data_IF_949603125846
#
_entry.id   IF_949603125846
#
_cell.length_a   1.000
_cell.length_b   1.000
_cell.length_c   1.000
_cell.angle_alpha   90.00
_cell.angle_beta   90.00
_cell.angle_gamma   90.00
#
_symmetry.space_group_name_H-M   'P 1'
#
loop_
_entity.id
_entity.type
_entity.pdbx_description
1 polymer ?
#
# COMPACT_ATOMS: atom_id res chain seq x y z
N UNK A 1 -25.22 68.52 4.99
CA UNK A 1 -25.26 66.80 4.78
C UNK A 1 -23.83 66.67 4.40
N UNK A 2 -23.97 65.55 5.84
CA UNK A 2 -22.63 65.25 6.32
C UNK A 2 -22.51 63.34 5.28
N UNK A 3 -21.96 63.43 4.29
CA UNK A 3 -21.49 61.79 3.71
C UNK A 3 -21.02 61.19 4.66
N UNK A 4 -21.61 59.65 4.76
CA UNK A 4 -20.73 58.61 5.64
C UNK A 4 -20.90 58.03 4.81
N UNK A 5 -18.81 57.75 4.33
CA UNK A 5 -18.09 56.26 3.59
C UNK A 5 -18.16 55.10 4.40
N UNK A 6 -18.98 54.31 4.01
CA UNK A 6 -18.39 53.28 4.49
C UNK A 6 -17.62 52.78 3.93
N UNK A 7 -16.56 52.25 4.77
CA UNK A 7 -15.46 51.24 4.34
C UNK A 7 -15.76 49.44 4.63
N UNK A 8 -16.34 48.76 3.76
CA UNK A 8 -16.35 47.04 3.93
C UNK A 8 -15.16 46.90 3.83
N UNK A 9 -15.30 46.05 4.93
CA UNK A 9 -13.50 45.53 4.87
C UNK A 9 -13.72 44.26 4.79
N UNK A 10 -13.59 43.30 3.67
CA UNK A 10 -13.89 41.69 3.30
C UNK A 10 -12.68 41.11 3.81
N UNK A 11 -12.90 40.74 4.84
CA UNK A 11 -11.95 39.65 5.18
C UNK A 11 -11.93 37.87 4.63
N UNK A 12 -10.61 37.68 4.26
CA UNK A 12 -10.98 36.81 3.79
C UNK A 12 -10.19 35.50 4.28
N UNK A 13 -11.24 35.04 4.76
CA UNK A 13 -10.58 34.05 5.92
C UNK A 13 -9.84 32.53 4.54
N UNK A 14 -8.59 32.36 4.72
CA UNK A 14 -8.13 31.51 3.95
C UNK A 14 -8.10 29.98 4.90
N UNK A 15 -8.84 29.31 4.48
CA UNK A 15 -8.82 28.13 4.62
C UNK A 15 -7.98 27.15 4.13
N UNK A 16 -6.99 27.24 5.06
CA UNK A 16 -6.48 26.29 4.91
C UNK A 16 -6.73 25.01 4.95
N UNK A 17 -6.68 24.32 3.46
CA UNK A 17 -7.15 22.59 3.29
C UNK A 17 -6.01 21.61 4.01
N UNK A 18 -5.82 20.94 4.93
CA UNK A 18 -4.75 20.24 5.24
C UNK A 18 -4.38 19.66 3.73
N UNK A 19 -3.12 19.80 3.44
CA UNK A 19 -2.43 19.21 2.37
C UNK A 19 -2.61 17.61 2.48
N UNK A 20 -3.32 16.94 1.09
CA UNK A 20 -3.70 15.39 1.58
C UNK A 20 -2.32 15.10 0.87
N UNK A 21 -2.07 13.97 2.37
CA UNK A 21 -0.71 13.20 2.07
C UNK A 21 -0.64 12.66 0.90
N UNK A 22 0.48 12.64 -0.07
CA UNK A 22 0.78 12.06 -0.93
C UNK A 22 0.76 10.71 -0.67
N UNK A 23 -0.13 9.60 -1.20
CA UNK A 23 -0.05 8.46 -1.32
C UNK A 23 1.30 7.59 -0.73
N UNK A 24 1.63 6.90 -0.34
CA UNK A 24 2.93 6.07 -0.18
C UNK A 24 3.26 5.33 -1.74
N UNK A 25 4.62 5.93 -2.52
CA UNK A 25 4.81 5.04 -3.76
C UNK A 25 5.67 3.83 -3.92
N UNK A 26 5.00 2.96 -4.38
CA UNK A 26 5.67 1.47 -4.15
C UNK A 26 6.02 1.11 -6.15
N UNK A 27 7.16 0.36 -5.74
CA UNK A 27 7.54 0.08 -7.17
C UNK A 27 8.38 -1.56 -6.63
N UNK A 28 7.14 -2.15 -7.54
CA UNK A 28 7.66 -3.81 -7.85
C UNK A 28 8.06 -4.08 -8.58
N UNK A 29 9.49 -5.46 -8.06
CA UNK A 29 10.47 -6.14 -9.46
C UNK A 29 10.85 -7.67 -8.11
N UNK A 30 10.35 -8.15 -9.80
CA UNK A 30 9.34 -8.00 -10.84
C UNK A 30 8.20 -8.16 -10.28
N UNK A 31 7.30 -7.40 -11.46
CA UNK A 31 6.06 -7.69 -11.36
C UNK A 31 5.05 -8.54 -12.25
N UNK A 32 5.85 -8.68 -13.38
CA UNK A 32 4.62 -9.51 -14.07
C UNK A 32 5.44 -10.77 -14.81
N UNK A 33 6.93 -11.12 -14.15
CA UNK A 33 7.42 -12.13 -14.56
C UNK A 33 7.81 -13.43 -13.11
N UNK A 34 7.43 -12.91 -12.23
CA UNK A 34 7.88 -13.40 -11.21
C UNK A 34 8.24 -14.98 -11.23
N UNK A 35 9.53 -15.50 -10.71
CA UNK A 35 10.13 -16.68 -11.12
C UNK A 35 9.68 -17.62 -10.27
N UNK A 36 8.70 -18.53 -10.96
CA UNK A 36 8.47 -20.09 -10.09
C UNK A 36 9.33 -20.46 -9.55
N UNK A 37 10.51 -21.15 -9.75
CA UNK A 37 11.37 -21.33 -8.81
C UNK A 37 11.38 -20.62 -7.54
N UNK A 38 12.04 -19.48 -8.08
CA UNK A 38 12.71 -18.75 -7.03
C UNK A 38 11.70 -17.27 -6.84
N UNK A 39 10.74 -17.45 -6.05
CA UNK A 39 9.00 -16.65 -5.97
C UNK A 39 9.49 -15.51 -5.15
N UNK A 40 10.42 -14.20 -5.28
CA UNK A 40 10.91 -13.40 -4.47
C UNK A 40 10.69 -12.05 -5.78
N UNK A 41 10.13 -11.06 -4.95
CA UNK A 41 10.11 -9.94 -5.52
C UNK A 41 10.67 -8.72 -4.66
N UNK A 42 10.92 -7.58 -4.99
CA UNK A 42 11.49 -6.55 -4.49
C UNK A 42 10.69 -5.06 -4.45
N UNK A 43 10.69 -4.28 -3.44
CA UNK A 43 10.05 -3.42 -3.32
C UNK A 43 10.78 -2.48 -3.27
N UNK A 44 10.52 -1.08 -3.65
CA UNK A 44 11.18 -0.17 -3.44
C UNK A 44 9.73 1.16 -2.95
N UNK A 45 9.83 1.96 -1.85
CA UNK A 45 8.99 2.36 -1.11
C UNK A 45 9.74 4.01 -0.84
N UNK A 46 8.44 4.83 -1.10
CA UNK A 46 8.89 6.02 -0.63
C UNK A 46 7.86 6.57 -0.23
N UNK A 47 7.83 7.63 0.41
CA UNK A 47 6.70 8.47 1.10
C UNK A 47 6.37 8.23 1.97
N UNK A 48 6.70 7.23 2.76
CA UNK A 48 6.17 6.70 4.01
C UNK A 48 5.45 8.40 4.81
N UNK A 49 4.18 7.24 5.23
CA UNK A 49 3.37 8.22 6.15
C UNK A 49 4.96 8.11 7.60
N UNK A 50 4.47 9.41 8.51
CA UNK A 50 5.79 9.68 9.39
C UNK A 50 5.32 9.39 11.35
N UNK A 51 4.38 8.75 11.09
CA UNK A 51 3.82 8.61 12.10
C UNK A 51 2.98 7.30 12.64
N UNK A 52 2.95 6.38 10.98
CA UNK A 52 2.91 4.94 11.12
C UNK A 52 3.06 4.27 10.10
N UNK A 53 3.20 3.08 9.75
CA UNK A 53 3.95 2.30 8.89
C UNK A 53 2.79 1.66 7.93
N UNK A 54 3.49 1.15 7.25
CA UNK A 54 2.07 0.08 6.08
C UNK A 54 2.73 -1.70 6.05
N UNK A 55 1.50 -1.95 5.70
CA UNK A 55 1.71 -3.84 5.48
C UNK A 55 1.87 -3.74 3.64
N UNK A 56 2.49 -4.65 3.08
CA UNK A 56 2.06 -5.18 1.87
C UNK A 56 2.01 -6.55 1.94
N UNK A 57 1.06 -7.07 1.58
CA UNK A 57 0.36 -8.11 1.71
C UNK A 57 0.05 -8.96 0.45
N UNK A 58 0.42 -10.51 0.21
CA UNK A 58 0.35 -10.68 -0.31
C UNK A 58 -1.35 -11.39 -0.81
N UNK A 59 -2.28 -11.44 -1.92
CA UNK A 59 -3.65 -11.82 -1.45
C UNK A 59 -3.96 -11.73 -3.26
N UNK A 60 -5.23 -12.55 -3.20
CA UNK A 60 -6.46 -12.60 -4.50
C UNK A 60 -6.46 -10.75 -4.87
N UNK A 61 -6.94 -10.70 -6.08
CA UNK A 61 -6.84 -9.95 -6.83
C UNK A 61 -8.89 -9.05 -6.21
N UNK A 62 -9.28 -8.46 -5.38
CA UNK A 62 -10.69 -8.51 -4.60
C UNK A 62 -11.73 -7.89 -5.94
N UNK A 63 -11.21 -7.96 -7.52
CA UNK A 63 -12.09 -7.21 -8.09
C UNK A 63 -11.87 -6.05 -8.10
N UNK A 64 -13.46 -5.75 -8.86
CA UNK A 64 -14.19 -4.52 -8.64
C UNK A 64 -15.53 -4.35 -7.61
N UNK A 65 -15.50 -5.44 -6.90
CA UNK A 65 -17.10 -5.91 -6.01
C UNK A 65 -16.52 -4.83 -5.05
N UNK A 66 -17.43 -3.68 -4.58
CA UNK A 66 -17.34 -2.83 -3.22
C UNK A 66 -17.45 -4.11 -2.05
N UNK A 67 -16.68 -4.42 -1.38
CA UNK A 67 -17.09 -5.55 -0.18
C UNK A 67 -16.69 -6.53 -0.45
N UNK A 68 -15.68 -7.18 -1.21
CA UNK A 68 -15.03 -8.62 -1.94
C UNK A 68 -14.29 -8.96 -0.71
N UNK A 69 -14.71 -9.88 -0.20
CA UNK A 69 -13.85 -10.78 0.65
C UNK A 69 -12.22 -11.07 0.17
N UNK A 70 -11.23 -10.09 1.12
CA UNK A 70 -10.01 -9.97 1.15
C UNK A 70 -9.28 -11.26 1.53
N UNK A 71 -9.08 -12.12 0.16
CA UNK A 71 -8.24 -13.85 0.80
C UNK A 71 -6.64 -13.18 0.57
N UNK A 72 -5.97 -12.99 1.51
CA UNK A 72 -4.52 -13.04 1.95
C UNK A 72 -3.64 -13.94 2.42
N UNK A 73 -2.76 -14.54 2.10
CA UNK A 73 -1.55 -15.58 2.02
C UNK A 73 -1.81 -15.60 3.57
N UNK A 74 -1.94 -16.03 4.33
CA UNK A 74 -1.18 -16.18 6.16
C UNK A 74 -0.18 -15.93 6.17
N UNK A 75 0.70 -16.82 5.63
CA UNK A 75 2.15 -16.66 5.60
C UNK A 75 2.72 -15.16 6.18
N UNK A 76 3.73 -15.26 6.90
CA UNK A 76 4.07 -14.02 7.88
C UNK A 76 5.37 -14.34 6.46
N UNK A 77 6.08 -14.83 6.00
CA UNK A 77 6.91 -14.84 4.76
C UNK A 77 6.47 -14.01 3.85
N UNK A 78 4.83 -13.82 3.39
CA UNK A 78 4.41 -13.15 2.10
C UNK A 78 3.71 -11.97 3.20
N UNK A 79 3.95 -11.50 4.35
CA UNK A 79 3.75 -10.10 4.34
C UNK A 79 4.70 -9.61 4.66
N UNK A 80 5.00 -8.51 4.25
CA UNK A 80 5.77 -7.17 4.88
C UNK A 80 5.35 -5.76 5.29
N UNK A 81 5.91 -5.59 6.96
CA UNK A 81 5.70 -4.75 7.75
C UNK A 81 6.72 -3.33 7.67
N UNK A 82 6.15 -2.15 6.81
CA UNK A 82 7.41 -0.89 6.40
C UNK A 82 6.61 0.19 7.17
N UNK A 83 8.14 0.73 7.78
CA UNK A 83 7.91 1.86 8.80
C UNK A 83 9.08 2.64 8.78
N UNK A 84 9.13 3.83 8.70
CA UNK A 84 9.90 4.61 9.24
C UNK A 84 10.43 5.22 11.28
N UNK A 85 8.86 5.16 11.61
CA UNK A 85 9.34 5.12 12.70
C UNK A 85 9.81 4.03 13.21
N UNK A 86 10.57 5.09 14.57
CA UNK A 86 11.34 3.96 15.14
C UNK A 86 11.04 2.84 16.26
N UNK A 87 9.87 3.46 17.09
CA UNK A 87 9.28 2.53 17.80
C UNK A 87 8.75 0.77 16.71
N UNK A 88 8.23 1.42 15.32
CA UNK A 88 7.67 0.01 14.83
C UNK A 88 9.02 -0.70 14.44
N UNK A 89 10.21 -0.08 14.51
CA UNK A 89 11.14 -0.53 13.58
C UNK A 89 11.78 -1.79 14.63
N UNK A 90 11.90 -1.14 16.33
CA UNK A 90 12.17 -1.97 17.34
C UNK A 90 11.03 -3.33 17.39
N UNK A 91 9.64 -3.03 17.06
CA UNK A 91 8.88 -4.04 17.02
C UNK A 91 9.15 -5.37 15.92
N UNK A 92 9.89 -4.91 14.92
CA UNK A 92 10.48 -5.65 13.51
C UNK A 92 9.67 -5.10 12.09
N UNK A 93 9.31 -3.89 12.12
CA UNK A 93 9.10 -3.42 11.17
C UNK A 93 10.10 -2.89 10.39
N UNK A 94 10.21 -3.22 8.91
CA UNK A 94 11.66 -2.60 7.84
C UNK A 94 11.49 -1.52 7.72
N UNK A 95 12.58 -0.72 7.86
CA UNK A 95 12.77 0.39 7.41
C UNK A 95 12.62 0.77 5.93
N UNK A 96 12.05 1.59 5.68
CA UNK A 96 11.35 2.17 4.03
C UNK A 96 12.68 2.27 2.58
N UNK A 97 14.12 2.55 3.67
CA UNK A 97 15.13 2.93 2.64
C UNK A 97 15.76 1.92 2.36
N UNK A 98 15.50 0.50 3.08
CA UNK A 98 16.43 -0.77 2.88
C UNK A 98 15.89 -1.81 1.85
N UNK A 99 16.56 -2.82 1.27
CA UNK A 99 16.45 -3.49 0.65
C UNK A 99 15.44 -4.55 0.65
N UNK A 100 13.61 -4.22 0.64
CA UNK A 100 12.58 -4.54 0.58
C UNK A 100 11.73 -6.18 0.17
N UNK A 101 12.29 -7.15 0.68
CA UNK A 101 11.84 -8.55 -0.10
C UNK A 101 10.76 -9.48 0.53
N UNK A 102 10.05 -9.33 -0.69
CA UNK A 102 8.84 -10.81 -0.28
C UNK A 102 9.24 -12.09 -0.67
N UNK A 103 8.86 -13.16 -0.40
CA UNK A 103 8.50 -14.39 -1.11
C UNK A 103 7.33 -14.44 -0.81
N UNK A 104 6.80 -14.71 -2.01
CA UNK A 104 5.07 -14.93 -2.32
C UNK A 104 5.10 -16.24 -2.90
N UNK A 105 3.57 -16.98 -2.59
CA UNK A 105 3.20 -18.36 -2.62
C UNK A 105 2.29 -18.35 -4.19
N UNK A 106 2.93 -19.23 -5.08
CA UNK A 106 1.64 -19.90 -6.28
C UNK A 106 0.73 -20.37 -5.84
N UNK A 107 0.35 -21.08 -4.33
CA UNK A 107 -0.64 -21.47 -3.86
C UNK A 107 -1.08 -21.18 -2.57
N UNK A 108 -1.94 -20.84 -1.81
CA UNK A 108 -2.03 -20.33 -0.24
C UNK A 108 -3.44 -20.56 0.03
N UNK A 109 -3.89 -20.94 0.89
CA UNK A 109 -5.18 -21.22 1.06
C UNK A 109 -6.23 -19.92 0.97
N UNK A 110 -6.93 -21.00 -0.03
CA UNK A 110 -7.91 -19.71 -0.20
C UNK A 110 -7.18 -19.46 -1.65
N UNK A 111 -6.33 -19.10 -2.16
CA UNK A 111 -6.05 -18.31 -3.34
C UNK A 111 -4.98 -19.07 -4.40
N UNK A 112 -4.67 -19.06 -5.50
CA UNK A 112 -4.33 -19.67 -6.74
C UNK A 112 -3.97 -18.47 -7.08
N UNK A 113 -2.44 -17.84 -7.39
CA UNK A 113 -2.06 -16.97 -8.28
C UNK A 113 -1.19 -17.54 -9.80
N UNK A 114 -1.10 -18.94 -10.26
CA UNK A 114 -0.96 -19.30 -11.09
C UNK A 114 -2.09 -19.34 -11.85
N UNK A 115 -3.29 -19.59 -11.62
CA UNK A 115 -4.58 -19.80 -12.67
C UNK A 115 -5.81 -18.33 -12.68
N UNK A 116 -5.22 -17.25 -11.71
CA UNK A 116 -5.92 -16.35 -11.21
C UNK A 116 -5.22 -15.12 -10.90
N UNK A 117 -5.58 -14.12 -11.35
CA UNK A 117 -4.68 -12.58 -10.73
C UNK A 117 -4.57 -12.56 -9.28
N UNK A 118 -3.40 -12.73 -8.67
CA UNK A 118 -2.95 -11.65 -7.14
C UNK A 118 -2.66 -10.25 -7.41
N UNK A 119 -2.46 -10.09 -6.38
CA UNK A 119 -1.92 -8.48 -6.01
C UNK A 119 -1.23 -8.71 -5.03
N UNK A 120 -0.17 -7.50 -4.86
CA UNK A 120 0.13 -6.49 -3.71
C UNK A 120 -1.15 -6.06 -2.39
N UNK A 121 -1.44 -6.52 -1.65
CA UNK A 121 -2.77 -5.27 -1.01
C UNK A 121 -1.41 -4.40 -0.17
N UNK A 122 -1.46 -3.15 -0.05
CA UNK A 122 -1.12 -2.20 1.09
C UNK A 122 -2.08 -1.22 1.43
N UNK A 123 -1.78 -1.45 2.83
CA UNK A 123 -2.52 -0.75 4.04
C UNK A 123 -2.04 -0.18 5.01
N UNK A 124 -2.38 0.95 5.23
CA UNK A 124 -2.59 1.05 6.46
C UNK A 124 -1.68 0.25 7.84
N UNK A 125 -0.92 0.29 8.93
CA UNK A 125 -0.87 -0.55 9.45
C UNK A 125 -1.75 -0.65 10.70
N UNK A 126 -1.29 -1.68 11.94
CA UNK A 126 -2.34 -1.47 13.18
C UNK A 126 -2.04 -0.21 13.78
N UNK A 127 -1.74 0.76 13.88
CA UNK A 127 -1.68 1.99 14.31
C UNK A 127 -2.68 2.79 13.92
N UNK A 128 -2.83 3.26 12.39
CA UNK A 128 -3.82 3.63 11.84
C UNK A 128 -4.79 2.75 10.71
N UNK A 129 -5.32 1.46 11.28
CA UNK A 129 -5.89 0.78 10.87
C UNK A 129 -7.33 1.30 10.19
N UNK A 130 -8.11 2.07 10.41
CA UNK A 130 -9.33 2.85 10.17
C UNK A 130 -9.09 4.17 9.18
N UNK A 131 -7.77 4.44 8.80
CA UNK A 131 -7.46 5.17 7.64
C UNK A 131 -7.28 4.25 6.32
N UNK A 132 -7.87 5.29 5.74
CA UNK A 132 -7.50 4.10 3.92
C UNK A 132 -6.84 4.81 3.15
N UNK A 133 -6.21 6.08 3.38
CA UNK A 133 -5.31 6.55 2.87
C UNK A 133 -4.12 6.20 2.10
N UNK A 134 -3.77 4.82 2.15
CA UNK A 134 -2.37 4.00 1.82
C UNK A 134 -3.07 3.28 0.92
N UNK A 135 -4.13 2.86 0.60
CA UNK A 135 -4.72 1.30 0.63
C UNK A 135 -4.78 1.22 -1.34
N UNK A 136 -3.31 0.61 -1.56
CA UNK A 136 -3.41 0.17 -2.84
C UNK A 136 -3.32 -1.00 -3.47
N UNK A 137 -4.04 -1.46 -4.36
CA UNK A 137 -4.22 -2.72 -5.27
C UNK A 137 -2.77 -3.10 -6.39
N UNK A 138 -1.63 -3.67 -6.48
CA UNK A 138 -0.75 -3.69 -7.28
C UNK A 138 -0.76 -5.07 -7.86
N UNK A 139 -1.20 -4.75 -9.01
CA UNK A 139 -1.47 -6.38 -9.60
C UNK A 139 -0.16 -7.11 -9.83
N UNK A 140 0.04 -8.39 -9.10
CA UNK A 140 1.67 -9.34 -10.00
C UNK A 140 1.31 -10.34 -10.72
N UNK A 141 2.08 -11.08 -11.61
CA UNK A 141 1.86 -12.39 -12.37
C UNK A 141 3.12 -13.00 -12.23
N UNK A 142 2.79 -14.61 -12.24
CA UNK A 142 4.13 -15.63 -12.31
C UNK A 142 4.29 -15.35 -13.74
N UNK A 143 5.77 -15.53 -14.08
CA UNK A 143 6.16 -15.77 -15.47
C UNK A 143 6.10 -17.23 -15.57
N UNK A 144 5.96 -18.09 -17.15
CA UNK A 144 5.86 -18.52 -18.01
C UNK A 144 4.58 -19.22 -18.32
N UNK A 145 4.54 -19.76 -19.89
CA UNK A 145 3.57 -19.59 -20.92
C UNK A 145 2.57 -20.65 -20.15
N UNK A 146 1.66 -19.46 -20.47
CA UNK A 146 0.07 -20.08 -20.02
C UNK A 146 -0.34 -20.80 -21.61
N UNK A 147 0.07 -22.03 -21.68
CA UNK A 147 -0.66 -22.83 -22.88
C UNK A 147 -1.55 -23.25 -22.52
N UNK A 148 -2.93 -23.01 -22.66
CA UNK A 148 -3.99 -23.02 -22.98
C UNK A 148 -4.34 -22.62 -24.44
#
# INVERSE_FOLDING_TARGET
MKKFTAVLTVIALAVSMPGASAATKIKVSPQFKVSKKNPVVTFKVSGLPKDHGIYISQCMDPGRKPGGVKVCNPSEASKLWVSNVEADQAMGAKAGTGKLTLKVDKYFEGGDCIHTTCVFLVTNDHSAADDRSEDQVIKFKFGGINLF
#
